data_IF_468823486104
#
_entry.id   IF_468823486104
#
_cell.length_a   1.000
_cell.length_b   1.000
_cell.length_c   1.000
_cell.angle_alpha   90.00
_cell.angle_beta   90.00
_cell.angle_gamma   90.00
#
_symmetry.space_group_name_H-M   'P 1'
#
loop_
_entity.id
_entity.type
_entity.pdbx_description
1 polymer ?
#
# COMPACT_ATOMS: atom_id res chain seq x y z
N UNK A 1 -0.14 24.59 13.86
CA UNK A 1 0.02 23.69 12.62
C UNK A 1 -1.11 22.48 13.59
N UNK A 2 -1.76 21.80 13.08
CA UNK A 2 -2.86 21.16 13.37
C UNK A 2 -2.11 19.87 13.91
N UNK A 3 -1.87 19.74 15.20
CA UNK A 3 -1.01 17.71 15.72
C UNK A 3 -2.32 17.03 15.72
N UNK A 4 -1.92 16.47 14.87
CA UNK A 4 -3.20 15.18 14.27
C UNK A 4 -2.77 14.11 15.68
N UNK A 5 -3.15 14.16 16.93
CA UNK A 5 -3.28 13.02 17.77
C UNK A 5 -3.06 11.49 16.62
N UNK A 6 -2.41 10.76 16.96
CA UNK A 6 -2.26 9.61 16.32
C UNK A 6 -3.53 8.76 17.16
N UNK A 7 -4.01 8.66 17.39
CA UNK A 7 -5.36 7.80 17.91
C UNK A 7 -4.74 6.13 17.47
N UNK A 8 -4.53 5.64 18.36
CA UNK A 8 -4.39 4.24 18.05
C UNK A 8 -5.17 3.20 17.34
N UNK A 9 -4.64 3.58 15.97
CA UNK A 9 -5.54 2.60 15.37
C UNK A 9 -5.19 1.28 15.07
N UNK A 10 -5.99 0.89 15.70
CA UNK A 10 -6.39 -0.75 15.60
C UNK A 10 -5.97 -1.36 14.07
N UNK A 11 -5.19 -2.39 14.15
CA UNK A 11 -4.86 -3.30 13.07
C UNK A 11 -5.18 -2.97 12.07
N UNK A 12 -5.50 -1.87 10.66
CA UNK A 12 -5.36 -1.65 10.08
C UNK A 12 -4.74 -1.40 9.13
N UNK A 13 -4.45 -2.49 8.07
CA UNK A 13 -3.32 -2.43 6.97
C UNK A 13 -2.79 -1.06 6.41
N UNK A 14 -2.54 -0.19 6.31
CA UNK A 14 -2.12 1.22 5.85
C UNK A 14 -1.00 0.73 4.78
N UNK A 15 -1.26 1.77 3.22
CA UNK A 15 -0.30 1.29 2.26
C UNK A 15 0.00 2.93 1.50
N UNK A 16 0.96 3.54 1.39
CA UNK A 16 1.46 4.27 0.93
C UNK A 16 2.01 3.61 -0.75
N UNK A 17 1.35 4.92 -1.30
CA UNK A 17 1.18 4.37 -2.80
C UNK A 17 2.23 5.39 -3.75
N UNK A 18 2.78 5.75 -4.26
CA UNK A 18 3.95 6.63 -5.22
C UNK A 18 3.68 5.83 -6.44
N UNK A 19 2.74 6.97 -7.37
CA UNK A 19 2.53 6.36 -9.04
C UNK A 19 3.50 7.48 -9.60
N UNK A 20 4.67 6.71 -10.09
CA UNK A 20 5.90 7.06 -10.72
C UNK A 20 5.75 7.89 -12.37
N UNK A 21 4.90 6.77 -13.06
CA UNK A 21 4.78 6.97 -14.44
C UNK A 21 2.89 6.30 -14.67
N UNK A 22 2.61 6.89 -15.76
CA UNK A 22 0.94 6.25 -16.60
C UNK A 22 1.49 6.27 -17.60
N UNK A 23 1.41 4.50 -18.48
CA UNK A 23 1.68 4.04 -19.41
C UNK A 23 0.34 3.06 -19.75
N UNK A 24 0.14 3.02 -20.88
CA UNK A 24 -0.32 1.93 -21.57
C UNK A 24 -2.02 2.21 -20.66
N UNK A 25 -2.28 3.11 -20.44
CA UNK A 25 -3.36 3.23 -19.65
C UNK A 25 -3.69 2.74 -18.27
N UNK A 26 -2.13 2.65 -17.74
CA UNK A 26 -2.54 2.19 -16.43
C UNK A 26 -1.29 2.75 -15.73
N UNK A 27 -1.04 2.44 -14.20
CA UNK A 27 -0.16 3.36 -13.50
C UNK A 27 0.84 1.89 -13.20
N UNK A 28 2.27 2.95 -13.02
CA UNK A 28 3.43 2.40 -12.03
C UNK A 28 3.98 2.90 -11.32
N UNK A 29 4.52 2.47 -10.40
CA UNK A 29 5.16 2.84 -8.79
C UNK A 29 5.90 2.31 -8.08
N UNK A 30 5.42 2.53 -6.47
CA UNK A 30 5.76 2.09 -5.61
C UNK A 30 4.63 2.03 -4.16
N UNK A 31 4.60 0.93 -3.85
CA UNK A 31 3.51 0.43 -2.46
C UNK A 31 4.22 0.42 -1.46
N UNK A 32 4.72 0.86 -0.28
CA UNK A 32 4.81 1.03 1.29
C UNK A 32 3.80 0.41 1.83
N UNK A 33 4.31 -1.13 2.31
CA UNK A 33 3.14 -0.65 3.41
C UNK A 33 3.79 -0.92 5.01
N UNK A 34 2.74 0.22 5.56
CA UNK A 34 3.56 1.37 6.46
C UNK A 34 3.87 0.18 8.20
N UNK A 35 2.88 -0.98 8.36
CA UNK A 35 3.16 -1.70 9.15
C UNK A 35 4.48 -2.52 9.32
N UNK A 36 4.42 -3.26 8.09
CA UNK A 36 5.48 -4.28 7.66
C UNK A 36 7.10 -3.09 7.26
N UNK A 37 6.85 -1.89 7.11
CA UNK A 37 8.28 -1.14 6.35
C UNK A 37 8.65 -1.44 5.44
N UNK A 38 7.51 -2.44 4.30
CA UNK A 38 7.94 -3.50 3.12
C UNK A 38 7.28 -2.56 2.14
N UNK A 39 8.77 -2.64 0.76
CA UNK A 39 8.24 -1.43 -0.27
C UNK A 39 8.39 -2.53 -1.73
N UNK A 40 7.15 -2.46 -2.02
CA UNK A 40 7.16 -3.67 -3.91
C UNK A 40 6.99 -2.26 -4.67
N UNK A 41 7.17 -2.62 -5.59
CA UNK A 41 7.20 -1.89 -6.77
C UNK A 41 6.19 -2.75 -8.16
N UNK A 42 5.19 -1.86 -8.15
CA UNK A 42 4.18 -2.09 -9.05
C UNK A 42 3.96 -1.76 -10.84
N UNK A 43 3.73 -2.43 -11.26
CA UNK A 43 4.08 -2.25 -13.01
C UNK A 43 2.61 -1.81 -13.49
N UNK A 44 1.48 -2.10 -13.43
CA UNK A 44 0.13 -2.20 -13.24
C UNK A 44 -0.61 -1.93 -12.55
N UNK A 45 -2.08 -0.82 -12.49
CA UNK A 45 -3.43 -1.11 -11.53
C UNK A 45 -3.56 -2.46 -10.94
N UNK A 46 -3.30 -4.04 -11.90
CA UNK A 46 -3.82 -4.93 -11.45
C UNK A 46 -2.82 -5.72 -10.69
N UNK A 47 -1.58 -4.89 -10.97
CA UNK A 47 -0.33 -5.90 -9.67
C UNK A 47 -0.67 -5.28 -8.69
N UNK A 48 -0.66 -3.98 -8.32
CA UNK A 48 -1.04 -2.89 -7.54
C UNK A 48 -2.05 -3.64 -6.70
N UNK A 49 -3.01 -3.80 -6.92
CA UNK A 49 -4.36 -4.69 -6.45
C UNK A 49 -3.85 -5.94 -5.84
N UNK A 50 -3.04 -6.93 -6.73
CA UNK A 50 -2.79 -8.04 -6.02
C UNK A 50 -2.14 -7.93 -5.47
N UNK A 51 -1.24 -7.33 -5.04
CA UNK A 51 -0.06 -7.20 -3.89
C UNK A 51 -1.12 -6.62 -2.93
N UNK A 52 -1.76 -5.52 -2.73
CA UNK A 52 -2.69 -5.26 -1.70
C UNK A 52 -3.27 -6.95 -1.33
N UNK A 53 -4.24 -7.28 -1.85
CA UNK A 53 -5.21 -8.27 -1.90
C UNK A 53 -3.85 -9.23 -0.62
N UNK A 54 -3.00 -9.67 -1.60
CA UNK A 54 -2.17 -10.56 -0.72
C UNK A 54 -1.58 -10.15 0.56
N UNK A 55 -1.18 -8.61 0.39
CA UNK A 55 -0.72 -8.20 1.89
C UNK A 55 -1.46 -8.21 2.81
N UNK A 56 -2.81 -7.77 2.39
CA UNK A 56 -3.98 -7.83 3.36
C UNK A 56 -4.61 -9.55 4.03
N UNK A 57 -4.62 -10.48 2.80
CA UNK A 57 -5.03 -11.97 2.91
C UNK A 57 -3.90 -12.34 3.98
N UNK A 58 -2.58 -12.26 4.00
CA UNK A 58 -1.45 -12.45 4.82
C UNK A 58 -1.57 -12.21 6.23
N UNK A 59 -2.35 -10.76 6.63
CA UNK A 59 -2.53 -10.70 7.41
C UNK A 59 -3.75 -10.92 8.46
N UNK A 60 -4.73 -11.58 7.92
CA UNK A 60 -6.08 -12.55 8.80
C UNK A 60 -5.65 -13.80 9.28
N UNK A 61 -4.12 -13.92 8.92
CA UNK A 61 -3.67 -15.53 9.57
C UNK A 61 -3.19 -15.34 10.66
N UNK A 62 -2.67 -13.88 11.31
CA UNK A 62 -1.73 -13.64 12.48
C UNK A 62 -2.95 -13.71 13.34
#
# INVERSE_FOLDING_TARGET
MKNIEKENLTNTPTFLVEIKSCKNQSWQGRLTWVEKNQTTSFRSALELMKIMDSAVSNDEED
#
